data_IF_306190751892
#
_entry.id   IF_306190751892
#
_cell.length_a   1.000
_cell.length_b   1.000
_cell.length_c   1.000
_cell.angle_alpha   90.00
_cell.angle_beta   90.00
_cell.angle_gamma   90.00
#
_symmetry.space_group_name_H-M   'P 1'
#
loop_
_entity.id
_entity.type
_entity.pdbx_description
1 polymer ?
#
# COMPACT_ATOMS: atom_id res chain seq x y z
N UNK A 1 -14.76 -20.21 -2.87
CA UNK A 1 -13.65 -18.85 -3.69
C UNK A 1 -13.88 -19.28 -5.24
N UNK A 2 -14.36 -17.99 -5.89
CA UNK A 2 -14.48 -17.95 -7.22
C UNK A 2 -12.91 -17.23 -7.53
N UNK A 3 -11.82 -17.46 -7.79
CA UNK A 3 -10.90 -16.50 -8.19
C UNK A 3 -10.96 -16.62 -9.50
N UNK A 4 -10.54 -15.75 -10.33
CA UNK A 4 -9.92 -15.22 -11.55
C UNK A 4 -9.03 -14.71 -12.12
N UNK A 5 -7.39 -15.27 -12.54
CA UNK A 5 -6.48 -14.40 -13.09
C UNK A 5 -6.28 -13.97 -14.37
N UNK A 6 -5.82 -12.52 -14.73
CA UNK A 6 -5.91 -11.58 -15.32
C UNK A 6 -5.36 -10.84 -15.79
N UNK A 7 -4.79 -10.30 -16.75
CA UNK A 7 -3.64 -9.71 -17.23
C UNK A 7 -3.83 -8.21 -17.56
N UNK A 8 -3.81 -6.83 -17.62
CA UNK A 8 -3.97 -5.46 -17.90
C UNK A 8 -2.71 -4.89 -18.54
N UNK A 9 -2.61 -3.81 -19.69
CA UNK A 9 -1.80 -3.67 -20.30
C UNK A 9 -1.53 -2.05 -19.72
N UNK A 10 -0.81 -1.42 -19.10
CA UNK A 10 -0.77 -0.11 -18.39
C UNK A 10 -0.39 0.47 -20.16
N UNK A 11 -0.61 1.90 -19.59
CA UNK A 11 -0.49 3.07 -20.83
C UNK A 11 0.97 2.87 -21.50
N UNK A 12 2.30 2.36 -20.44
CA UNK A 12 3.12 2.58 -21.13
C UNK A 12 3.96 0.57 -21.92
N UNK A 13 2.55 0.03 -21.68
CA UNK A 13 2.44 -1.28 -22.16
C UNK A 13 3.26 -2.19 -21.33
N UNK A 14 3.39 -1.79 -19.81
CA UNK A 14 3.79 -2.95 -18.65
C UNK A 14 2.82 -3.95 -18.69
N UNK A 15 2.35 -5.20 -18.33
CA UNK A 15 1.87 -6.34 -18.04
C UNK A 15 1.64 -5.80 -16.39
N UNK A 16 0.67 -5.75 -15.89
CA UNK A 16 -0.45 -5.64 -14.59
C UNK A 16 -0.89 -7.04 -14.05
N UNK A 17 -0.50 -7.67 -13.75
CA UNK A 17 -0.69 -9.19 -13.11
C UNK A 17 -1.99 -8.85 -12.13
N UNK A 18 -3.47 -8.91 -12.67
CA UNK A 18 -4.34 -8.80 -11.47
C UNK A 18 -5.21 -10.12 -10.87
N UNK A 19 -5.91 -9.95 -9.88
CA UNK A 19 -6.88 -11.16 -9.18
C UNK A 19 -8.32 -10.79 -8.88
N UNK A 20 -9.03 -11.41 -9.88
CA UNK A 20 -10.24 -10.91 -9.56
C UNK A 20 -11.28 -11.77 -9.12
N UNK A 21 -12.09 -11.35 -7.45
CA UNK A 21 -13.09 -12.10 -6.93
C UNK A 21 -13.95 -11.47 -6.71
N UNK A 22 -14.26 -12.13 -7.69
CA UNK A 22 -16.50 -11.73 -8.05
C UNK A 22 -17.37 -12.13 -7.35
N UNK A 23 -18.40 -11.57 -6.37
CA UNK A 23 -18.69 -11.71 -5.76
C UNK A 23 -20.87 -11.91 -6.80
N UNK A 24 -21.33 -12.89 -6.01
CA UNK A 24 -22.61 -13.54 -6.41
C UNK A 24 -23.15 -12.54 -6.89
N UNK A 25 -23.51 -11.18 -5.60
CA UNK A 25 -24.17 -9.79 -5.69
C UNK A 25 -23.86 -8.82 -4.67
N UNK A 26 -22.99 -8.50 -5.75
CA UNK A 26 -21.83 -7.34 -5.29
C UNK A 26 -22.88 -6.39 -4.89
N UNK A 27 -22.33 -5.77 -4.08
CA UNK A 27 -22.91 -3.75 -3.31
C UNK A 27 -21.95 -3.01 -3.99
N UNK A 28 -20.30 -3.35 -4.03
CA UNK A 28 -19.13 -2.60 -4.20
C UNK A 28 -17.91 -3.37 -4.43
N UNK A 29 -16.95 -2.48 -5.79
CA UNK A 29 -15.92 -2.97 -6.17
C UNK A 29 -14.83 -2.55 -4.60
N UNK A 30 -13.59 -3.26 -4.55
CA UNK A 30 -12.72 -3.10 -3.75
C UNK A 30 -11.25 -3.38 -5.06
N UNK A 31 -10.63 -2.17 -4.58
CA UNK A 31 -9.47 -2.30 -5.65
C UNK A 31 -8.57 -2.73 -4.05
N UNK A 32 -7.26 -3.24 -4.22
CA UNK A 32 -6.36 -3.63 -3.17
C UNK A 32 -4.60 -2.75 -3.55
N UNK A 33 -4.12 -2.14 -2.77
CA UNK A 33 -3.55 -2.13 -3.34
C UNK A 33 -1.94 -1.86 -2.19
N UNK A 34 -1.15 -3.21 -2.47
CA UNK A 34 -0.05 -3.84 -1.39
C UNK A 34 1.44 -2.83 -0.91
N UNK A 35 1.97 -3.41 -0.37
CA UNK A 35 3.03 -3.00 0.60
C UNK A 35 4.15 -3.09 -0.95
N UNK A 36 5.26 -2.54 0.25
CA UNK A 36 6.67 -2.86 -0.13
C UNK A 36 7.33 -4.03 -0.16
N UNK A 37 7.64 -4.79 -1.15
CA UNK A 37 8.85 -6.28 -1.11
C UNK A 37 7.65 -7.03 -0.73
N UNK A 38 6.34 -7.41 -1.48
CA UNK A 38 5.54 -8.23 -1.26
C UNK A 38 4.32 -8.00 -2.33
N UNK A 39 3.61 -8.98 -2.71
CA UNK A 39 2.66 -9.30 -3.83
C UNK A 39 1.27 -9.56 -3.53
N UNK A 40 0.80 -9.80 -4.42
CA UNK A 40 -0.78 -9.97 -4.14
C UNK A 40 -1.62 -11.06 -3.82
N UNK A 41 -0.60 -12.25 -3.85
CA UNK A 41 -1.39 -13.49 -2.96
C UNK A 41 -1.17 -13.57 -2.11
N UNK A 42 -0.72 -12.49 -0.91
CA UNK A 42 -0.64 -12.28 0.36
C UNK A 42 -2.21 -12.05 0.86
N UNK A 43 -2.93 -11.27 0.07
CA UNK A 43 -4.15 -11.00 0.66
C UNK A 43 -5.09 -11.78 0.22
N UNK A 44 -4.98 -13.07 -1.06
CA UNK A 44 -6.13 -13.74 -0.87
C UNK A 44 -7.11 -13.82 0.12
N UNK A 45 -6.61 -14.40 1.54
CA UNK A 45 -7.58 -14.70 2.60
C UNK A 45 -8.30 -13.59 2.74
N UNK A 46 -8.02 -12.63 3.17
CA UNK A 46 -8.90 -11.07 2.97
C UNK A 46 -9.99 -10.84 1.65
N UNK A 47 -9.62 -11.13 0.46
CA UNK A 47 -10.06 -10.54 -0.46
C UNK A 47 -11.29 -12.20 -0.18
N UNK A 48 -10.87 -12.87 0.43
CA UNK A 48 -12.36 -13.96 0.14
C UNK A 48 -13.09 -13.73 0.76
N UNK A 49 -12.48 -13.05 2.07
CA UNK A 49 -13.72 -13.12 3.06
C UNK A 49 -14.38 -12.05 2.54
N UNK A 50 -13.66 -10.85 1.90
CA UNK A 50 -14.90 -9.91 1.51
C UNK A 50 -16.00 -9.74 0.43
N UNK A 51 -15.25 -10.96 -0.34
CA UNK A 51 -16.00 -11.80 -1.72
C UNK A 51 -17.40 -12.37 -0.89
N UNK A 52 -16.87 -13.19 0.05
CA UNK A 52 -18.04 -14.05 0.86
C UNK A 52 -19.20 -12.81 1.13
N UNK A 53 -18.86 -11.89 1.72
CA UNK A 53 -19.45 -10.15 2.72
C UNK A 53 -20.09 -9.63 1.20
N UNK A 54 -20.12 -10.22 0.01
CA UNK A 54 -20.60 -9.48 -0.88
C UNK A 54 -19.75 -7.76 -1.52
N UNK A 55 -18.60 -8.27 -1.82
CA UNK A 55 -17.65 -7.38 -2.05
C UNK A 55 -16.98 -7.99 -3.71
N UNK A 56 -17.12 -7.51 -5.08
CA UNK A 56 -15.98 -7.40 -5.92
C UNK A 56 -14.35 -6.87 -5.54
N UNK A 57 -14.07 -8.14 -5.21
CA UNK A 57 -12.51 -7.68 -4.81
C UNK A 57 -10.95 -7.90 -6.34
N UNK A 58 -10.39 -6.93 -6.45
CA UNK A 58 -9.12 -6.49 -7.21
C UNK A 58 -8.25 -6.69 -6.82
N UNK A 59 -7.53 -7.49 -6.80
CA UNK A 59 -6.30 -7.54 -6.11
C UNK A 59 -4.83 -7.51 -7.63
N UNK A 60 -3.79 -6.69 -7.11
CA UNK A 60 -2.99 -6.29 -8.46
C UNK A 60 -1.48 -6.84 -7.79
N UNK A 61 -0.53 -7.01 -8.53
CA UNK A 61 0.72 -6.85 -8.23
C UNK A 61 1.43 -5.45 -8.73
N UNK A 62 1.62 -4.26 -7.84
CA UNK A 62 2.54 -3.29 -8.46
C UNK A 62 3.93 -3.95 -9.28
N UNK A 63 3.92 -2.69 -10.15
CA UNK A 63 5.41 -2.75 -10.68
C UNK A 63 6.17 -3.32 -10.76
N UNK A 64 7.16 -4.06 -10.71
CA UNK A 64 8.18 -4.73 -10.12
C UNK A 64 8.17 -5.73 -8.85
N UNK A 65 6.93 -6.32 -8.79
CA UNK A 65 6.55 -7.14 -7.81
C UNK A 65 5.96 -8.52 -8.89
N UNK A 66 5.66 -9.51 -7.40
CA UNK A 66 4.64 -10.79 -7.99
C UNK A 66 5.94 -11.34 -9.21
N UNK A 67 5.29 -12.85 -9.30
CA UNK A 67 5.79 -13.89 -9.71
C UNK A 67 6.30 -13.20 -11.63
N UNK A 68 5.19 -12.43 -12.20
CA UNK A 68 5.06 -11.87 -13.52
C UNK A 68 5.97 -10.65 -13.58
N UNK A 69 7.40 -10.14 -12.52
CA UNK A 69 7.57 -8.59 -12.52
C UNK A 69 8.84 -9.09 -13.64
N UNK A 70 9.44 -8.05 -14.65
CA UNK A 70 10.43 -8.73 -15.20
C UNK A 70 11.88 -8.64 -14.38
N UNK A 71 12.02 -7.55 -13.64
CA UNK A 71 12.92 -7.93 -12.34
C UNK A 71 12.69 -6.80 -11.12
N UNK A 72 12.19 -8.27 -10.12
CA UNK A 72 11.81 -8.06 -8.74
C UNK A 72 12.36 -6.82 -8.29
N UNK A 73 11.81 -6.00 -7.30
CA UNK A 73 11.65 -4.80 -6.37
C UNK A 73 12.47 -3.45 -7.26
N UNK A 74 12.00 -3.71 -8.69
CA UNK A 74 12.69 -2.60 -9.56
C UNK A 74 11.45 -2.07 -10.46
N UNK A 75 10.75 -0.84 -9.99
CA UNK A 75 9.48 -0.24 -10.42
C UNK A 75 9.67 0.22 -11.75
N UNK A 76 10.41 1.09 -12.55
CA UNK A 76 11.41 1.63 -13.31
C UNK A 76 12.17 2.59 -13.31
N UNK A 77 13.33 2.48 -14.39
CA UNK A 77 14.72 3.50 -14.46
C UNK A 77 14.64 4.78 -14.16
N UNK A 78 12.87 5.46 -14.93
CA UNK A 78 12.78 6.82 -14.76
C UNK A 78 11.59 7.07 -14.57
N UNK A 79 10.88 8.08 -13.94
CA UNK A 79 9.17 8.16 -13.48
C UNK A 79 8.61 7.03 -13.11
N UNK A 80 9.28 6.47 -12.07
CA UNK A 80 7.98 4.95 -11.33
C UNK A 80 7.32 5.30 -10.53
N UNK A 81 7.56 6.69 -10.06
CA UNK A 81 6.32 7.55 -8.93
C UNK A 81 5.38 7.80 -9.93
N UNK A 82 5.65 8.46 -11.18
CA UNK A 82 4.14 8.86 -12.05
C UNK A 82 3.85 6.97 -12.74
N UNK A 83 4.74 6.76 -13.13
CA UNK A 83 3.94 5.15 -13.78
C UNK A 83 3.31 4.50 -12.69
N UNK A 84 4.05 4.52 -11.76
CA UNK A 84 2.79 3.54 -10.52
C UNK A 84 1.55 4.33 -9.97
N UNK A 85 1.36 5.40 -10.22
CA UNK A 85 -0.02 6.01 -10.40
C UNK A 85 -0.76 5.92 -11.67
N UNK A 86 -0.21 5.84 -12.78
CA UNK A 86 -0.74 5.76 -13.95
C UNK A 86 -1.37 4.13 -13.85
N UNK A 87 -0.57 3.34 -13.37
CA UNK A 87 -1.07 1.53 -13.09
C UNK A 87 -2.39 1.38 -12.69
N UNK A 88 -2.30 2.36 -11.41
CA UNK A 88 -3.65 2.16 -10.56
C UNK A 88 -4.79 2.95 -11.06
N UNK A 89 -4.49 4.22 -12.17
CA UNK A 89 -5.16 5.07 -12.75
C UNK A 89 -6.04 3.53 -13.69
N UNK A 90 -5.12 2.72 -14.62
CA UNK A 90 -5.50 1.99 -15.70
C UNK A 90 -6.74 0.56 -14.87
N UNK A 91 -6.46 0.16 -13.50
CA UNK A 91 -6.57 -0.79 -12.60
C UNK A 91 -7.99 -0.17 -12.42
N UNK A 92 -8.37 1.25 -11.93
CA UNK A 92 -9.72 1.89 -11.79
C UNK A 92 -10.13 1.92 -13.00
N UNK A 93 -9.97 2.13 -13.96
CA UNK A 93 -10.70 2.19 -15.60
C UNK A 93 -11.13 0.81 -15.94
N UNK A 94 -10.22 -0.27 -15.31
CA UNK A 94 -10.76 -1.60 -15.77
C UNK A 94 -12.24 -2.05 -15.04
N UNK A 95 -11.55 -1.43 -13.10
CA UNK A 95 -12.72 -2.33 -12.80
C UNK A 95 -14.06 -1.10 -13.27
N UNK A 96 -13.85 0.22 -12.89
CA UNK A 96 -15.63 0.98 -13.83
C UNK A 96 -15.94 0.46 -14.91
N UNK A 97 -15.16 -0.45 -15.96
CA UNK A 97 -15.50 -0.99 -16.88
C UNK A 97 -16.05 -2.42 -17.70
N UNK A 98 -15.63 -3.04 -16.03
CA UNK A 98 -15.77 -4.67 -16.15
C UNK A 98 -16.95 -5.04 -14.95
N UNK A 99 -17.36 -3.94 -13.92
CA UNK A 99 -18.10 -4.35 -13.05
C UNK A 99 -19.01 -2.37 -13.07
N UNK A 100 -19.24 -2.10 -13.92
CA UNK A 100 -20.20 -0.26 -14.01
C UNK A 100 -21.55 -0.79 -13.22
N UNK A 101 -21.47 0.49 -12.63
CA UNK A 101 -22.70 0.89 -11.80
C UNK A 101 -22.62 0.48 -10.26
N UNK A 102 -21.28 -0.08 -9.87
CA UNK A 102 -21.01 -0.32 -8.54
C UNK A 102 -20.24 0.80 -7.88
N UNK A 103 -19.92 1.26 -6.80
CA UNK A 103 -19.16 2.17 -5.58
C UNK A 103 -18.07 1.54 -5.87
N UNK A 104 -16.99 1.89 -6.21
CA UNK A 104 -15.12 1.79 -5.82
C UNK A 104 -15.21 1.93 -4.85
N UNK A 105 -14.27 1.36 -3.83
CA UNK A 105 -13.64 1.65 -2.75
C UNK A 105 -12.22 1.23 -2.99
N UNK A 106 -11.02 1.42 -1.88
CA UNK A 106 -9.81 1.08 -1.47
C UNK A 106 -9.30 0.67 -0.55
N UNK A 107 -8.60 -0.74 -0.26
CA UNK A 107 -8.07 -1.13 0.33
C UNK A 107 -6.30 -1.19 0.02
N UNK A 108 -5.41 -0.36 1.15
CA UNK A 108 -4.34 -0.55 0.67
C UNK A 108 -3.67 -0.26 1.79
N UNK A 109 -2.28 -1.20 1.89
CA UNK A 109 -1.46 -1.75 3.07
C UNK A 109 0.30 -0.78 2.95
N UNK A 110 0.24 -0.46 3.70
CA UNK A 110 1.73 -0.12 3.96
C UNK A 110 2.29 1.18 2.95
N UNK A 111 3.36 0.85 1.91
CA UNK A 111 3.76 1.95 0.43
C UNK A 111 2.41 1.95 -0.09
N UNK A 112 2.02 0.91 -0.58
CA UNK A 112 -0.11 1.39 -0.85
C UNK A 112 -1.07 2.40 -0.50
N UNK A 113 -0.62 2.84 0.64
CA UNK A 113 -1.04 3.63 1.42
C UNK A 113 -0.46 4.96 0.86
N UNK A 114 0.77 5.15 0.30
CA UNK A 114 1.07 6.09 0.07
C UNK A 114 0.95 6.52 -1.71
N UNK A 115 1.00 5.44 -2.14
CA UNK A 115 0.40 5.59 -3.83
C UNK A 115 -1.08 5.62 -3.49
N UNK A 116 -1.47 5.35 -2.67
CA UNK A 116 -2.96 5.34 -2.61
C UNK A 116 -3.48 7.14 -2.30
N UNK A 117 -2.65 7.64 -1.21
CA UNK A 117 -2.75 8.61 -0.99
C UNK A 117 -2.30 9.94 -2.12
N UNK A 118 -1.19 9.60 -2.73
CA UNK A 118 -1.11 10.25 -4.17
C UNK A 118 -1.87 10.67 -5.09
N UNK A 119 -2.98 9.13 -5.57
CA UNK A 119 -3.63 9.09 -5.89
C UNK A 119 -4.99 9.74 -6.31
N UNK A 120 -5.07 9.76 -4.60
CA UNK A 120 -6.31 10.82 -4.37
C UNK A 120 -5.88 12.57 -4.62
N UNK A 121 -4.68 12.59 -4.46
CA UNK A 121 -4.55 14.02 -4.59
C UNK A 121 -5.14 14.33 -6.38
N UNK A 122 -5.72 13.90 -7.18
CA UNK A 122 -6.55 14.31 -8.79
C UNK A 122 -7.72 13.43 -8.44
N UNK A 123 -7.87 12.31 -8.01
CA UNK A 123 -8.76 11.07 -8.20
C UNK A 123 -9.68 10.61 -7.21
N UNK A 124 -9.69 11.26 -6.26
CA UNK A 124 -10.62 10.92 -5.24
C UNK A 124 -12.10 11.04 -5.19
N UNK A 125 -12.77 11.92 -6.17
CA UNK A 125 -13.73 11.61 -6.30
C UNK A 125 -14.66 10.26 -7.11
N UNK A 126 -13.73 9.60 -7.49
CA UNK A 126 -13.99 7.90 -8.09
C UNK A 126 -13.57 7.23 -7.13
N UNK A 127 -13.83 7.71 -6.19
CA UNK A 127 -13.57 6.72 -4.53
C UNK A 127 -14.85 6.81 -3.58
N UNK A 128 -15.80 5.71 -3.20
CA UNK A 128 -16.57 6.30 -2.04
C UNK A 128 -15.95 5.96 -1.04
N UNK A 129 -14.91 4.99 -0.75
CA UNK A 129 -14.32 4.54 0.81
C UNK A 129 -12.56 4.60 0.69
N UNK A 130 -12.14 4.42 1.56
CA UNK A 130 -10.58 4.46 1.37
C UNK A 130 -10.48 3.35 2.71
N UNK A 131 -9.20 2.79 3.19
CA UNK A 131 -9.27 2.23 3.98
C UNK A 131 -7.67 1.59 3.85
N UNK A 132 -6.95 2.42 4.87
CA UNK A 132 -5.66 2.39 4.75
C UNK A 132 -4.80 1.99 6.07
N UNK A 133 -4.15 0.82 5.74
CA UNK A 133 -3.62 -0.42 6.81
C UNK A 133 -2.54 -0.03 6.60
N UNK A 134 -1.66 -0.35 8.48
CA UNK A 134 0.00 0.20 8.28
C UNK A 134 0.46 0.95 7.90
N UNK A 135 -0.41 2.34 7.78
CA UNK A 135 -0.21 3.39 6.76
C UNK A 135 0.89 4.38 7.34
N UNK A 136 1.79 4.34 6.68
CA UNK A 136 2.73 5.31 6.33
C UNK A 136 2.83 6.97 7.11
N UNK A 137 3.36 7.14 7.49
CA UNK A 137 3.08 8.77 8.51
C UNK A 137 3.89 9.66 7.51
N UNK A 138 3.75 11.00 6.96
CA UNK A 138 4.43 12.23 6.21
C UNK A 138 5.41 12.04 7.23
N UNK A 139 6.63 12.11 6.28
CA UNK A 139 8.25 12.43 6.90
C UNK A 139 8.87 13.80 6.18
N UNK A 140 9.24 14.58 6.86
CA UNK A 140 9.86 16.07 5.85
C UNK A 140 11.13 15.41 5.67
N UNK A 141 11.81 14.15 5.91
CA UNK A 141 13.44 14.04 5.73
C UNK A 141 12.81 13.28 4.74
N UNK A 142 11.58 12.66 3.60
CA UNK A 142 11.90 12.10 2.29
C UNK A 142 12.35 13.07 1.35
N UNK A 143 12.24 14.41 1.44
CA UNK A 143 12.77 15.32 0.50
C UNK A 143 14.67 15.04 0.41
N UNK A 144 14.83 14.63 1.61
CA UNK A 144 16.61 14.58 1.88
C UNK A 144 16.85 13.24 1.48
N UNK A 145 15.70 12.42 1.67
CA UNK A 145 15.93 10.75 1.34
C UNK A 145 16.39 10.85 -0.49
N UNK A 146 15.13 11.64 -1.01
CA UNK A 146 15.17 11.61 -2.62
C UNK A 146 16.65 12.31 -2.92
N UNK A 147 16.94 13.41 -2.79
CA UNK A 147 17.63 13.83 -3.02
C UNK A 147 19.22 13.10 -2.99
N UNK A 148 19.79 12.23 -1.91
CA UNK A 148 20.38 11.54 -1.60
C UNK A 148 20.67 10.04 -2.75
N UNK A 149 19.41 9.79 -2.76
CA UNK A 149 19.11 8.63 -3.80
C UNK A 149 19.56 8.85 -5.12
N UNK A 150 18.95 10.25 -5.61
CA UNK A 150 19.60 10.31 -6.85
C UNK A 150 20.54 11.34 -7.04
N UNK A 151 21.01 11.59 -6.00
CA UNK A 151 23.05 12.00 -6.42
C UNK A 151 24.06 10.27 -6.56
N UNK A 152 23.13 9.14 -5.77
CA UNK A 152 23.94 8.40 -5.86
C UNK A 152 23.80 7.10 -6.91
N UNK A 153 22.82 7.73 -7.67
CA UNK A 153 22.24 7.06 -8.62
C UNK A 153 22.67 7.81 -10.01
N UNK A 154 23.36 8.41 -10.01
CA UNK A 154 24.74 9.49 -11.10
C UNK A 154 25.62 8.45 -10.72
N UNK A 155 26.41 7.75 -10.23
CA UNK A 155 27.65 6.81 -9.67
C UNK A 155 27.19 5.71 -10.46
N UNK A 156 25.56 5.36 -10.32
CA UNK A 156 25.37 3.77 -10.16
C UNK A 156 24.20 3.83 -10.97
N UNK A 157 24.01 2.48 -11.18
CA UNK A 157 22.83 2.09 -12.50
C UNK A 157 21.53 2.26 -11.82
N UNK A 158 20.55 2.53 -12.55
CA UNK A 158 18.83 2.53 -12.15
C UNK A 158 19.02 1.41 -11.31
N UNK A 159 18.70 -0.23 -11.47
CA UNK A 159 19.09 -1.12 -10.46
C UNK A 159 19.88 -1.70 -10.02
N UNK A 160 20.89 -0.28 -9.88
CA UNK A 160 22.21 -0.94 -8.37
C UNK A 160 21.38 -0.68 -7.47
N UNK A 161 21.59 -1.12 -6.37
CA UNK A 161 21.77 -1.30 -4.79
C UNK A 161 22.23 -0.01 -3.94
N UNK A 162 21.65 0.12 -2.57
CA UNK A 162 22.04 0.80 -1.49
C UNK A 162 22.18 0.62 0.03
N UNK A 163 23.21 -0.22 0.15
CA UNK A 163 22.31 -0.66 1.75
C UNK A 163 22.16 1.13 2.76
N UNK A 164 22.80 2.24 2.27
CA UNK A 164 22.66 2.96 3.18
C UNK A 164 21.18 3.76 2.80
N UNK A 165 20.80 4.13 1.75
CA UNK A 165 19.12 4.08 0.98
C UNK A 165 18.28 2.89 1.95
N UNK A 166 18.62 1.57 1.20
CA UNK A 166 17.52 0.86 2.47
C UNK A 166 17.58 1.18 3.53
N UNK A 167 19.12 1.25 4.66
CA UNK A 167 18.88 1.82 6.24
C UNK A 167 17.94 2.94 5.91
N UNK A 168 18.21 4.06 5.30
CA UNK A 168 17.43 5.37 5.62
C UNK A 168 16.18 5.02 5.59
N UNK A 169 15.19 4.16 4.22
CA UNK A 169 13.82 3.88 3.95
C UNK A 169 13.54 3.04 5.40
N UNK A 170 13.84 1.55 5.67
CA UNK A 170 13.53 0.42 6.01
C UNK A 170 14.14 0.09 7.50
N UNK A 171 14.90 0.42 7.33
CA UNK A 171 16.29 -0.69 8.74
C UNK A 171 16.01 -0.10 9.73
N UNK A 172 15.33 1.49 9.76
CA UNK A 172 14.99 1.48 11.59
C UNK A 172 13.88 1.19 12.14
N UNK A 173 12.54 0.30 11.28
CA UNK A 173 11.72 -0.35 11.58
C UNK A 173 12.28 -1.57 12.49
N UNK A 174 12.95 -3.05 11.93
CA UNK A 174 13.73 -3.90 12.77
C UNK A 174 14.53 -3.19 13.97
N UNK A 175 15.33 -2.38 13.79
CA UNK A 175 15.96 -1.62 14.75
C UNK A 175 14.33 -1.18 16.46
N UNK A 176 13.62 -0.52 15.68
CA UNK A 176 12.59 -0.06 16.70
C UNK A 176 12.14 -1.47 17.87
N UNK A 177 12.33 -2.61 17.34
CA UNK A 177 11.99 -3.98 18.10
C UNK A 177 13.21 -4.16 19.11
N UNK A 178 12.80 -4.03 20.54
CA UNK A 178 13.69 -4.68 21.37
C UNK A 178 14.36 -5.74 21.26
N UNK A 179 13.22 -6.99 21.13
CA UNK A 179 13.80 -8.05 21.47
C UNK A 179 13.53 -9.20 20.26
N UNK A 180 13.99 -8.39 19.04
CA UNK A 180 13.53 -9.27 17.90
C UNK A 180 14.70 -10.23 17.57
N UNK A 181 13.98 -11.23 17.30
CA UNK A 181 14.73 -12.73 16.80
C UNK A 181 15.51 -12.83 15.12
N UNK A 182 14.45 -11.58 14.35
CA UNK A 182 14.87 -11.31 13.14
C UNK A 182 14.96 -9.70 12.54
N UNK A 183 15.53 -9.15 11.36
CA UNK A 183 15.76 -7.57 11.61
C UNK A 183 13.76 -7.66 10.71
N UNK A 184 13.03 -8.36 10.60
CA UNK A 184 11.53 -8.26 9.44
C UNK A 184 10.66 -8.67 11.07
N UNK A 185 10.74 -8.89 12.39
CA UNK A 185 9.51 -9.21 13.53
C UNK A 185 9.00 -7.36 13.35
N UNK A 186 9.55 -6.50 12.93
CA UNK A 186 8.31 -5.39 13.24
C UNK A 186 7.20 -5.28 12.26
N UNK A 187 7.39 -6.64 11.05
CA UNK A 187 6.11 -6.85 10.39
C UNK A 187 5.27 -7.06 11.37
N UNK A 188 5.28 -8.33 12.10
CA UNK A 188 4.28 -8.68 13.07
C UNK A 188 4.39 -9.58 14.06
N UNK A 189 3.67 -9.64 15.12
CA UNK A 189 4.18 -10.54 16.39
C UNK A 189 3.93 -12.18 16.21
N UNK A 190 3.17 -12.62 14.88
CA UNK A 190 3.10 -13.82 14.66
C UNK A 190 3.96 -14.34 13.88
N UNK A 191 5.17 -14.93 14.54
CA UNK A 191 6.26 -15.41 14.22
C UNK A 191 6.31 -16.54 12.67
N UNK A 192 5.40 -16.94 12.95
CA UNK A 192 5.30 -17.89 11.23
C UNK A 192 4.59 -17.28 9.80
N UNK A 193 4.19 -15.58 10.36
CA UNK A 193 3.93 -14.88 9.42
C UNK A 193 5.15 -13.69 8.77
N UNK A 194 6.26 -13.97 9.99
CA UNK A 194 7.34 -13.57 9.54
C UNK A 194 8.06 -14.71 8.86
N UNK A 195 8.37 -15.71 9.59
CA UNK A 195 9.19 -16.79 8.99
C UNK A 195 8.61 -17.07 7.46
N UNK A 196 7.04 -17.03 7.12
CA UNK A 196 6.42 -17.05 5.71
C UNK A 196 7.16 -16.17 4.92
N UNK A 197 7.44 -14.68 5.43
CA UNK A 197 7.93 -13.61 5.07
C UNK A 197 9.15 -13.85 4.08
N UNK A 198 10.39 -14.60 4.94
CA UNK A 198 11.48 -14.40 4.93
C UNK A 198 11.99 -15.75 4.06
N UNK A 199 10.76 -16.66 4.12
CA UNK A 199 11.00 -17.90 3.01
C UNK A 199 10.31 -17.86 1.72
N UNK A 200 9.39 -16.92 1.84
CA UNK A 200 9.05 -17.00 0.27
C UNK A 200 10.00 -15.25 -0.71
N UNK A 201 10.76 -16.12 -1.75
CA UNK A 201 11.49 -15.54 -2.84
C UNK A 201 10.41 -14.12 -3.58
N UNK A 202 9.55 -13.77 -3.35
CA UNK A 202 9.10 -13.08 -3.61
C UNK A 202 8.08 -11.77 -3.07
N UNK A 203 9.31 -12.39 -1.66
CA UNK A 203 9.22 -11.00 -0.90
C UNK A 203 10.58 -10.78 -0.23
N UNK A 204 10.46 -9.48 0.50
CA UNK A 204 11.91 -8.92 1.07
C UNK A 204 12.72 -8.50 0.14
N UNK A 205 12.74 -8.43 -1.45
CA UNK A 205 13.77 -8.35 -2.35
C UNK A 205 14.22 -6.65 -1.77
N UNK A 206 15.02 -6.75 -1.58
CA UNK A 206 15.57 -4.89 -1.70
C UNK A 206 15.46 -3.97 -3.20
N UNK A 207 14.54 -2.92 -2.57
CA UNK A 207 14.24 -2.19 -4.03
C UNK A 207 15.45 -1.84 -4.64
N UNK A 208 15.59 -1.37 -6.02
CA UNK A 208 16.61 -0.79 -6.59
C UNK A 208 16.56 0.46 -6.17
N UNK A 209 17.98 1.14 -6.71
CA UNK A 209 17.79 2.90 -6.58
C UNK A 209 16.89 3.43 -7.15
N UNK A 210 16.40 2.67 -8.26
CA UNK A 210 14.93 3.81 -9.27
C UNK A 210 14.08 3.52 -8.48
N UNK A 211 13.52 2.93 -8.04
CA UNK A 211 12.42 2.18 -6.84
C UNK A 211 12.43 2.72 -5.36
N UNK A 212 13.58 3.23 -4.97
CA UNK A 212 13.90 4.11 -3.84
C UNK A 212 13.10 5.70 -4.17
N UNK A 213 14.39 5.60 -5.71
CA UNK A 213 13.64 7.24 -5.98
C UNK A 213 11.85 7.70 -6.58
N UNK A 214 11.81 6.35 -6.54
CA UNK A 214 9.78 6.59 -6.92
C UNK A 214 9.98 6.92 -5.42
N UNK A 215 10.06 5.83 -4.56
CA UNK A 215 9.23 6.00 -3.35
C UNK A 215 9.58 7.30 -2.48
N UNK A 216 10.53 7.46 -2.36
CA UNK A 216 11.24 9.36 -1.94
C UNK A 216 10.30 10.03 -2.20
N UNK A 217 9.74 10.11 -3.61
CA UNK A 217 9.50 10.57 -4.43
C UNK A 217 7.85 10.83 -3.85
N UNK A 218 7.12 9.29 -3.87
CA UNK A 218 5.71 9.63 -4.01
C UNK A 218 5.21 10.06 -2.20
N UNK A 219 6.53 9.47 -0.90
CA UNK A 219 6.45 10.14 -0.17
C UNK A 219 6.21 11.55 0.44
N UNK A 220 7.52 12.13 -0.52
CA UNK A 220 7.73 13.54 -0.58
C UNK A 220 6.29 14.22 -1.27
N UNK A 221 5.31 13.59 -1.77
CA UNK A 221 3.93 14.21 -2.82
C UNK A 221 2.96 14.24 -1.50
N UNK A 222 2.49 12.45 -1.15
CA UNK A 222 2.16 12.62 0.03
C UNK A 222 2.21 13.22 0.87
N UNK A 223 3.21 14.00 1.78
CA UNK A 223 3.28 14.53 2.22
C UNK A 223 2.43 16.14 1.94
N UNK A 224 2.34 16.64 0.89
CA UNK A 224 2.04 18.36 0.36
C UNK A 224 0.74 18.08 0.85
N UNK A 225 0.19 18.83 1.35
CA UNK A 225 -1.22 18.79 1.62
C UNK A 225 -2.16 19.81 0.85
N UNK A 226 -1.15 20.57 0.32
CA UNK A 226 -1.82 21.81 -1.17
C UNK A 226 -1.89 21.17 -2.22
N UNK A 227 -0.91 20.04 -2.40
CA UNK A 227 -1.03 19.42 -3.68
C UNK A 227 -3.00 18.22 -3.53
N UNK A 228 -3.43 18.23 -2.87
CA UNK A 228 -4.50 17.71 -3.17
C UNK A 228 -5.44 18.68 -3.54
N UNK A 229 -6.49 18.53 -4.70
CA UNK A 229 -6.93 19.50 -5.86
C UNK A 229 -8.24 18.87 -5.87
N UNK A 230 -9.23 19.42 -5.59
CA UNK A 230 -10.57 19.13 -6.16
C UNK A 230 -11.19 18.00 -4.77
N UNK A 231 -10.94 18.01 -3.89
CA UNK A 231 -10.83 16.70 -3.17
C UNK A 231 -12.23 16.26 -2.69
N UNK A 232 -13.00 14.77 -2.99
CA UNK A 232 -14.45 14.24 -2.52
C UNK A 232 -13.90 14.60 -1.04
N UNK A 233 -14.22 15.65 -0.40
CA UNK A 233 -14.51 16.15 1.29
C UNK A 233 -14.87 15.27 2.13
N UNK A 234 -16.28 14.49 1.69
CA UNK A 234 -17.24 13.63 2.44
C UNK A 234 -16.65 12.19 2.33
N UNK A 235 -15.11 11.79 1.26
CA UNK A 235 -15.64 10.91 1.04
C UNK A 235 -14.92 9.84 2.40
N UNK A 236 -15.45 8.65 3.28
CA UNK A 236 -14.86 8.23 4.39
C UNK A 236 -13.53 7.81 4.59
N UNK A 237 -12.68 7.88 5.00
CA UNK A 237 -10.91 7.21 5.31
C UNK A 237 -11.16 6.75 6.67
N UNK A 238 -10.81 5.41 6.51
CA UNK A 238 -10.35 4.66 7.66
C UNK A 238 -8.75 4.86 8.02
N UNK A 239 -7.61 5.45 9.16
CA UNK A 239 -6.41 4.41 9.01
C UNK A 239 -6.68 3.36 10.48
N UNK A 240 -6.13 2.27 9.91
CA UNK A 240 -6.25 1.23 10.56
C UNK A 240 -4.63 0.72 10.51
N UNK A 241 -4.23 0.50 11.90
CA UNK A 241 -2.62 -0.15 12.02
C UNK A 241 -2.70 -0.77 13.88
N UNK A 242 -1.66 -1.61 14.01
CA UNK A 242 -0.98 -1.56 14.75
C UNK A 242 -0.62 -0.47 15.88
N UNK A 243 -0.80 -1.11 17.33
CA UNK A 243 -0.38 -0.02 18.32
C UNK A 243 1.44 0.22 18.83
N UNK A 244 1.90 -1.12 18.17
CA UNK A 244 3.33 -1.16 18.24
C UNK A 244 3.83 -1.32 16.43
N UNK A 245 3.37 -0.68 15.65
CA UNK A 245 3.74 -0.66 14.18
C UNK A 245 4.79 0.38 13.94
N UNK A 246 6.30 0.25 13.85
CA UNK A 246 7.36 1.34 13.63
C UNK A 246 7.03 2.28 12.73
N UNK A 247 6.44 1.40 11.29
CA UNK A 247 6.30 2.53 10.11
C UNK A 247 5.32 3.49 10.05
N UNK A 248 4.39 3.32 11.11
CA UNK A 248 3.23 4.56 11.28
C UNK A 248 3.83 5.73 11.90
N UNK A 249 4.71 5.20 12.17
CA UNK A 249 5.90 6.29 13.48
C UNK A 249 4.93 6.66 15.05
N UNK A 250 4.41 5.38 15.38
CA UNK A 250 3.75 5.01 16.12
C UNK A 250 2.81 6.46 16.59
N UNK A 251 2.05 6.86 18.07
CA UNK A 251 1.17 7.89 18.06
C UNK A 251 1.38 8.97 17.92
N UNK A 252 2.40 9.79 17.81
CA UNK A 252 3.36 11.05 16.89
C UNK A 252 2.80 10.63 15.40
N UNK A 253 3.28 9.70 14.65
CA UNK A 253 3.42 9.86 13.28
C UNK A 253 1.65 9.71 12.74
N UNK A 254 1.07 8.61 13.51
CA UNK A 254 -0.45 8.17 13.29
C UNK A 254 -1.17 9.41 13.49
N UNK A 255 -1.05 10.67 14.67
CA UNK A 255 -1.97 11.57 14.39
C UNK A 255 -1.07 12.64 13.33
N UNK A 256 0.23 12.49 13.16
CA UNK A 256 0.31 13.25 11.85
C UNK A 256 -0.27 12.90 10.82
N UNK A 257 -0.40 11.57 10.27
CA UNK A 257 -0.93 11.35 9.06
C UNK A 257 -2.68 11.57 9.14
N UNK A 258 -3.34 11.37 10.55
CA UNK A 258 -4.94 11.99 10.35
C UNK A 258 -4.89 13.88 10.51
N UNK A 259 -3.44 14.73 10.71
CA UNK A 259 -3.67 16.12 10.62
C UNK A 259 -3.20 16.51 9.35
N UNK A 260 -2.65 15.43 8.44
CA UNK A 260 -2.34 15.72 7.35
C UNK A 260 -3.65 15.43 5.86
N UNK A 261 -4.14 14.80 6.24
CA UNK A 261 -5.87 14.08 5.34
C UNK A 261 -6.34 15.22 5.60
N UNK A 262 -6.81 15.68 7.11
CA UNK A 262 -7.40 16.89 7.54
C UNK A 262 -7.11 18.09 6.62
N UNK A 263 -6.09 18.52 6.63
CA UNK A 263 -5.10 19.17 6.37
C UNK A 263 -5.36 19.41 4.10
N UNK A 264 -5.42 18.36 4.02
CA UNK A 264 -5.46 18.17 2.48
C UNK A 264 -7.09 17.93 2.04
N UNK A 265 -8.02 18.38 3.12
CA UNK A 265 -9.25 18.77 2.86
C UNK A 265 -10.35 17.92 3.09
N UNK A 266 -9.98 16.68 3.73
CA UNK A 266 -10.74 15.58 3.73
C UNK A 266 -11.17 15.22 5.27
N UNK A 267 -12.67 16.03 5.41
CA UNK A 267 -13.41 15.64 6.47
C UNK A 267 -13.96 14.70 7.57
N UNK A 268 -14.05 13.48 7.12
CA UNK A 268 -14.29 12.17 7.45
C UNK A 268 -13.49 11.14 7.07
N UNK A 269 -12.58 11.19 8.51
CA UNK A 269 -11.49 10.42 8.72
C UNK A 269 -11.29 9.89 10.21
N UNK A 270 -11.86 8.33 10.21
CA UNK A 270 -11.71 7.57 11.30
C UNK A 270 -10.19 7.29 11.59
N UNK A 271 -9.87 6.60 13.20
CA UNK A 271 -9.10 6.17 13.23
C UNK A 271 -9.37 4.59 14.05
N UNK A 272 -8.17 3.49 13.73
CA UNK A 272 -8.60 2.13 14.51
C UNK A 272 -6.86 1.89 15.02
N UNK A 273 -6.34 2.08 15.94
CA UNK A 273 -5.27 1.44 16.54
C UNK A 273 -5.74 0.09 17.46
N UNK A 274 -5.19 -0.92 16.75
CA UNK A 274 -5.18 -2.40 17.28
C UNK A 274 -4.02 -2.51 18.22
N UNK A 275 -4.48 -2.96 19.42
CA UNK A 275 -3.80 -3.38 20.98
C UNK A 275 -2.76 -4.48 20.36
N UNK A 276 -1.54 -4.75 20.71
CA UNK A 276 -0.70 -5.75 20.47
C UNK A 276 -0.67 -6.20 19.28
N UNK A 277 -0.62 -5.50 17.82
CA UNK A 277 -0.08 -5.54 16.65
C UNK A 277 0.93 -4.51 16.51
N UNK A 278 1.48 -5.74 14.95
CA UNK A 278 2.57 -4.94 14.52
C UNK A 278 2.25 -4.30 12.81
N UNK A 279 3.24 -4.02 12.07
CA UNK A 279 2.55 -3.72 10.81
C UNK A 279 1.62 -4.41 9.83
N UNK A 280 1.64 -5.93 9.68
CA UNK A 280 1.04 -6.33 8.96
C UNK A 280 -0.41 -7.59 9.83
N UNK A 281 -1.25 -6.41 10.05
CA UNK A 281 -2.33 -7.01 11.31
C UNK A 281 -3.54 -7.72 10.47
N UNK A 282 -3.24 -7.89 8.96
CA UNK A 282 -4.49 -8.75 8.55
C UNK A 282 -3.39 -10.09 8.46
N UNK A 283 -2.18 -10.30 8.93
CA UNK A 283 -1.54 -11.47 9.22
C UNK A 283 -1.25 -11.89 10.30
N UNK A 284 -1.72 -11.07 11.59
CA UNK A 284 -1.68 -11.28 13.05
C UNK A 284 -2.49 -12.54 13.85
N UNK A 285 -2.19 -13.24 14.58
CA UNK A 285 -2.91 -14.12 14.90
C UNK A 285 -4.81 -13.87 15.29
N UNK A 286 -5.21 -12.59 15.84
CA UNK A 286 -6.37 -11.97 15.68
C UNK A 286 -7.00 -11.20 14.51
N UNK A 287 -6.04 -11.98 13.34
CA UNK A 287 -6.49 -10.99 12.24
C UNK A 287 -8.45 -11.06 12.20
N UNK A 288 -8.92 -12.10 12.50
CA UNK A 288 -10.96 -12.06 12.53
C UNK A 288 -11.44 -10.95 12.50
N UNK A 289 -10.47 -10.52 13.82
CA UNK A 289 -11.25 -9.03 14.16
C UNK A 289 -10.86 -7.65 13.44
N UNK A 290 -9.78 -7.81 12.67
CA UNK A 290 -9.04 -6.96 11.77
C UNK A 290 -9.81 -7.22 10.63
N UNK A 291 -10.51 -8.22 10.00
CA UNK A 291 -11.25 -8.33 8.86
C UNK A 291 -12.76 -8.11 8.88
N UNK A 292 -13.30 -8.00 10.14
CA UNK A 292 -14.83 -7.84 10.57
C UNK A 292 -14.72 -5.82 10.74
N UNK A 293 -13.48 -5.09 11.50
CA UNK A 293 -13.39 -3.85 11.60
C UNK A 293 -13.38 -3.37 10.09
N UNK A 294 -12.78 -3.96 9.65
CA UNK A 294 -12.63 -3.15 7.83
C UNK A 294 -13.90 -3.50 7.55
N UNK A 295 -14.49 -4.51 7.74
CA UNK A 295 -15.25 -4.78 6.68
C UNK A 295 -16.72 -4.08 7.28
N UNK A 296 -16.92 -3.69 8.79
CA UNK A 296 -17.76 -3.13 9.28
C UNK A 296 -17.83 -1.18 8.85
N UNK A 297 -16.74 -0.74 8.62
CA UNK A 297 -16.02 0.29 7.73
C UNK A 297 -16.69 0.12 6.02
N UNK A 298 -16.37 -0.62 5.55
CA UNK A 298 -17.08 -0.68 4.04
C UNK A 298 -18.15 -0.72 3.73
N UNK A 299 -19.36 -1.24 5.43
CA UNK A 299 -20.94 -2.05 5.30
C UNK A 299 -21.53 -0.39 5.45
N UNK A 300 -20.73 0.78 6.70
CA UNK A 300 -21.66 1.80 6.91
C UNK A 300 -21.56 3.06 5.72
#
# INVERSE_FOLDING_TARGET
>A
MNKQDTTLLSANGYSLSLSVFPAQKAKANIMFVHGMEEYKERYIAFASFLQEHGYNVITSDLRGHGKDAPQLSHIADKYGDKLIIQDQQAITKYIETTFPDLPLYIFAHSMGTIITRVLLQNDSKKYQKVALSGYVNPNPASGVGLGLTRLIKVFKKPTGHSKLINDLAVGQFGKAIKDRKTELDWLSYNEDNVNKYIEDPLCGVEFTLASFEALFSLLNQMGKAKSYKDVNKEMPILLIAGDADPCTGLEKGRKASLDNLHKAGFNDVSTITLEHMRHEILNEDNKQKVYEDILEFFDK
#
